data_IF_039724929653
#
_entry.id   IF_039724929653
#
_cell.length_a   1.000
_cell.length_b   1.000
_cell.length_c   1.000
_cell.angle_alpha   90.00
_cell.angle_beta   90.00
_cell.angle_gamma   90.00
#
_symmetry.space_group_name_H-M   'P 1'
#
loop_
_entity.id
_entity.type
_entity.pdbx_description
1 polymer ?
#
# COMPACT_ATOMS: atom_id res chain seq x y z
N UNK A 1 3.07 41.84 21.16
CA UNK A 1 2.78 40.55 21.55
C UNK A 1 3.00 40.15 19.99
N UNK A 2 4.92 39.55 20.03
CA UNK A 2 5.25 38.83 18.59
C UNK A 2 4.66 37.72 17.95
N UNK A 3 4.37 37.57 16.57
CA UNK A 3 3.89 36.31 16.18
C UNK A 3 4.98 35.73 16.14
N UNK A 4 5.64 35.01 17.04
CA UNK A 4 6.86 34.07 16.95
C UNK A 4 6.24 32.78 16.06
N UNK A 5 6.42 32.90 14.81
CA UNK A 5 6.93 31.90 13.20
C UNK A 5 6.57 30.49 13.71
N UNK A 6 6.08 30.04 14.33
CA UNK A 6 5.59 28.80 14.76
C UNK A 6 6.05 27.41 13.56
N UNK A 7 7.65 27.42 13.66
CA UNK A 7 8.47 26.13 12.74
C UNK A 7 7.67 25.00 13.05
N UNK A 8 7.54 24.68 11.95
CA UNK A 8 6.42 23.00 11.55
C UNK A 8 7.79 22.18 11.37
N UNK A 9 8.82 22.67 10.19
CA UNK A 9 9.56 21.29 9.64
C UNK A 9 11.03 22.20 10.04
N UNK A 10 11.95 21.58 9.51
CA UNK A 10 13.81 21.98 9.69
C UNK A 10 14.01 21.96 11.10
N UNK A 11 15.19 22.48 10.99
CA UNK A 11 16.28 22.42 12.38
C UNK A 11 15.62 23.55 13.56
N UNK A 12 14.80 24.45 13.31
CA UNK A 12 14.26 25.58 13.69
C UNK A 12 12.89 24.81 14.93
N UNK A 13 12.16 24.08 13.96
CA UNK A 13 11.34 23.01 14.18
C UNK A 13 11.85 21.87 15.20
N UNK A 14 12.91 21.20 15.41
CA UNK A 14 13.52 20.10 16.27
C UNK A 14 14.16 21.02 17.55
N UNK A 15 14.62 21.93 17.50
CA UNK A 15 14.90 23.21 18.56
C UNK A 15 13.41 23.43 19.23
N UNK A 16 12.49 23.53 18.65
CA UNK A 16 11.27 24.05 19.81
C UNK A 16 10.52 22.55 20.65
N UNK A 17 10.51 21.53 19.66
CA UNK A 17 10.27 20.26 19.69
C UNK A 17 11.06 19.72 21.15
N UNK A 18 12.54 19.32 21.20
CA UNK A 18 13.41 19.56 21.87
C UNK A 18 13.32 20.46 23.02
N UNK A 19 13.15 21.35 22.88
CA UNK A 19 13.11 22.55 24.05
C UNK A 19 11.55 22.33 25.14
N UNK A 20 10.82 22.09 24.41
CA UNK A 20 9.12 21.49 25.09
C UNK A 20 9.45 20.13 26.15
N UNK A 21 9.95 19.32 25.59
CA UNK A 21 10.52 18.26 26.06
C UNK A 21 11.71 18.33 27.63
N UNK A 22 12.66 18.86 27.27
CA UNK A 22 13.14 19.35 28.38
C UNK A 22 12.59 19.81 29.51
N UNK A 23 11.62 21.06 28.91
CA UNK A 23 10.62 21.57 29.89
C UNK A 23 9.73 20.81 30.56
N UNK A 24 9.06 19.86 29.80
CA UNK A 24 8.19 18.96 30.55
C UNK A 24 9.07 18.25 31.25
N UNK A 25 10.39 17.48 31.01
CA UNK A 25 11.33 16.82 32.46
C UNK A 25 11.65 17.53 33.07
N UNK A 26 12.10 19.12 33.47
CA UNK A 26 12.36 20.02 34.22
C UNK A 26 10.85 19.78 34.98
N UNK A 27 9.95 20.09 34.80
CA UNK A 27 8.64 20.20 35.19
C UNK A 27 8.18 18.99 36.14
N UNK A 28 8.31 18.43 35.37
CA UNK A 28 7.86 16.92 35.92
C UNK A 28 8.58 16.93 37.21
N UNK A 29 10.19 17.36 37.24
CA UNK A 29 11.26 16.50 38.15
C UNK A 29 10.68 17.81 39.20
N UNK A 30 10.64 18.74 39.03
CA UNK A 30 10.04 19.78 39.87
C UNK A 30 8.83 19.91 40.96
N UNK A 31 7.94 19.35 39.94
CA UNK A 31 6.78 18.12 41.22
C UNK A 31 6.76 17.50 41.44
N UNK A 32 7.74 16.48 41.36
CA UNK A 32 8.31 15.35 41.97
C UNK A 32 9.05 15.94 43.32
N UNK A 33 9.19 16.94 43.45
CA UNK A 33 9.98 17.70 44.37
C UNK A 33 9.22 18.72 45.41
N UNK A 34 8.06 18.74 45.10
CA UNK A 34 7.29 19.57 45.69
C UNK A 34 6.48 20.87 45.21
N UNK A 35 7.43 21.54 43.76
CA UNK A 35 7.54 23.05 43.41
C UNK A 35 6.35 22.58 42.58
N UNK A 36 4.96 22.69 43.21
CA UNK A 36 3.66 22.26 42.30
C UNK A 36 3.01 23.65 41.75
N UNK A 37 3.09 24.84 42.20
CA UNK A 37 2.68 26.11 41.80
C UNK A 37 3.65 27.63 42.03
N UNK A 38 4.26 27.61 40.87
CA UNK A 38 4.75 28.62 40.47
C UNK A 38 4.27 29.55 39.87
N UNK A 39 4.07 30.84 40.00
CA UNK A 39 3.14 31.62 39.67
C UNK A 39 3.79 32.46 38.01
N UNK A 40 4.75 31.87 37.20
CA UNK A 40 5.17 31.98 36.40
C UNK A 40 6.14 31.12 35.28
N UNK A 41 5.59 29.38 36.04
CA UNK A 41 6.52 28.21 35.16
C UNK A 41 4.88 27.55 34.98
N UNK A 42 5.01 27.29 33.85
CA UNK A 42 3.93 26.09 33.25
C UNK A 42 3.71 25.33 33.64
N UNK A 43 2.94 24.77 34.16
CA UNK A 43 2.37 23.27 34.87
C UNK A 43 2.63 22.07 34.09
N UNK A 44 2.74 20.84 34.21
CA UNK A 44 2.66 20.09 33.39
C UNK A 44 1.89 19.76 32.12
N UNK A 45 0.61 19.80 32.61
CA UNK A 45 -0.68 19.73 31.58
C UNK A 45 -0.42 21.11 31.18
N UNK A 46 -0.07 22.43 31.40
CA UNK A 46 0.42 22.99 30.41
C UNK A 46 1.22 23.37 29.43
N UNK A 47 2.34 22.32 29.51
CA UNK A 47 3.55 22.00 28.60
C UNK A 47 2.73 21.16 27.27
N UNK A 48 2.32 20.07 28.23
CA UNK A 48 1.75 18.99 27.28
C UNK A 48 0.72 19.58 26.28
N UNK A 49 0.05 20.26 27.25
CA UNK A 49 -1.01 21.06 25.67
C UNK A 49 -0.15 21.76 24.27
N UNK A 50 0.96 22.43 24.63
CA UNK A 50 1.90 23.07 23.90
C UNK A 50 2.51 22.11 22.96
N UNK A 51 3.07 20.87 23.47
CA UNK A 51 2.93 19.24 22.34
C UNK A 51 1.97 19.03 22.02
N UNK A 52 0.66 18.94 22.78
CA UNK A 52 -0.66 18.26 21.52
C UNK A 52 -0.38 19.25 20.51
N UNK A 53 -0.45 20.75 20.53
CA UNK A 53 -0.55 21.68 19.76
C UNK A 53 0.61 21.19 18.49
N UNK A 54 1.60 20.80 18.83
CA UNK A 54 2.63 20.58 17.86
C UNK A 54 2.69 19.50 17.82
N UNK A 55 2.14 18.58 17.57
CA UNK A 55 2.53 17.04 17.47
C UNK A 55 2.97 16.60 16.12
N UNK A 56 2.25 17.34 15.18
CA UNK A 56 3.05 17.08 14.02
C UNK A 56 4.29 17.99 13.27
N UNK A 57 4.38 18.33 14.42
CA UNK A 57 6.04 19.28 14.24
C UNK A 57 7.03 18.36 14.23
N UNK A 58 7.90 18.80 13.54
CA UNK A 58 8.98 17.83 13.68
C UNK A 58 10.08 17.08 14.54
N UNK A 59 9.88 15.96 14.49
CA UNK A 59 11.15 14.91 15.42
C UNK A 59 9.62 15.38 17.25
N UNK A 60 8.37 15.63 17.05
CA UNK A 60 7.86 16.30 18.33
C UNK A 60 7.61 14.85 19.12
N UNK A 61 7.26 14.19 18.82
CA UNK A 61 6.73 12.60 19.43
C UNK A 61 8.12 12.14 19.44
N UNK A 62 9.09 12.31 18.68
CA UNK A 62 10.31 11.14 18.75
C UNK A 62 11.16 12.11 20.17
N UNK A 63 11.00 13.05 20.17
CA UNK A 63 11.53 13.32 21.55
C UNK A 63 10.86 13.04 22.80
N UNK A 64 9.63 13.30 22.73
CA UNK A 64 9.10 13.20 23.77
C UNK A 64 9.39 11.58 24.23
N UNK A 65 8.87 10.78 23.26
CA UNK A 65 9.39 9.37 23.95
C UNK A 65 11.02 9.41 24.18
N UNK A 66 11.89 10.02 24.27
CA UNK A 66 12.94 9.90 24.37
C UNK A 66 12.57 10.38 26.15
N UNK A 67 11.84 11.14 26.79
CA UNK A 67 12.22 11.36 28.42
C UNK A 67 11.35 10.20 28.95
N UNK A 68 12.47 9.95 29.36
CA UNK A 68 11.44 8.48 30.91
C UNK A 68 11.00 8.97 31.72
N UNK A 69 11.16 10.80 31.97
CA UNK A 69 9.98 10.84 33.25
C UNK A 69 8.81 10.89 32.75
N UNK A 70 8.66 11.88 31.47
CA UNK A 70 7.47 11.70 30.95
C UNK A 70 6.52 10.56 30.55
N UNK A 71 7.15 9.20 30.41
CA UNK A 71 6.32 8.20 30.85
C UNK A 71 5.44 7.56 31.34
N UNK A 72 5.84 8.09 32.47
CA UNK A 72 4.96 8.12 33.69
C UNK A 72 4.19 8.65 33.59
N UNK A 73 3.73 9.87 33.29
CA UNK A 73 2.58 10.31 32.96
C UNK A 73 1.65 9.82 31.83
N UNK A 74 2.85 10.01 30.43
CA UNK A 74 2.27 9.24 28.79
C UNK A 74 1.33 7.98 29.15
N UNK A 75 2.08 7.11 30.25
CA UNK A 75 1.21 5.61 30.31
C UNK A 75 -0.12 6.05 30.56
N UNK A 76 -0.55 7.05 31.54
CA UNK A 76 -1.59 7.09 31.90
C UNK A 76 -3.18 7.77 30.97
N UNK A 77 -1.77 8.26 30.28
CA UNK A 77 -3.14 8.85 29.06
C UNK A 77 -3.13 10.34 29.22
N UNK A 78 -1.78 10.72 29.43
CA UNK A 78 -2.01 12.05 30.00
C UNK A 78 -1.96 13.19 28.22
N UNK A 79 -1.35 12.69 27.44
CA UNK A 79 -0.87 13.19 25.76
C UNK A 79 -2.14 12.47 25.37
N UNK A 80 -3.17 11.89 25.32
CA UNK A 80 -4.59 11.18 24.85
C UNK A 80 -5.31 12.26 25.14
N UNK A 81 -5.42 12.76 26.46
CA UNK A 81 -5.86 13.93 27.42
C UNK A 81 -6.07 15.47 26.81
N UNK A 82 -4.55 15.49 27.02
CA UNK A 82 -4.24 17.00 25.99
C UNK A 82 -4.51 16.84 24.86
N UNK A 83 -4.27 16.19 23.68
CA UNK A 83 -5.32 15.71 22.74
C UNK A 83 -6.30 15.72 22.17
N UNK A 84 -7.06 16.05 23.58
CA UNK A 84 -8.76 15.52 22.91
C UNK A 84 -9.07 14.43 22.66
N UNK A 85 -8.21 13.32 22.64
CA UNK A 85 -8.66 12.17 22.64
C UNK A 85 -10.22 11.42 23.39
N UNK A 86 -11.26 11.32 22.27
CA UNK A 86 -12.58 11.26 22.92
C UNK A 86 -12.70 9.58 23.05
N UNK A 87 -12.81 9.20 24.29
CA UNK A 87 -13.16 7.63 25.06
C UNK A 87 -13.99 7.09 23.75
N UNK A 88 -15.38 7.63 23.60
CA UNK A 88 -16.25 7.31 23.50
C UNK A 88 -16.24 7.22 21.80
N UNK A 89 -15.40 8.12 21.49
CA UNK A 89 -15.08 8.08 19.47
C UNK A 89 -14.18 6.82 19.58
N UNK A 90 -12.99 6.78 20.21
CA UNK A 90 -11.82 5.30 20.36
C UNK A 90 -12.78 4.01 20.45
N UNK A 91 -13.89 3.93 21.36
CA UNK A 91 -14.28 2.59 21.60
C UNK A 91 -15.34 2.41 20.29
N UNK A 92 -16.19 3.20 19.61
CA UNK A 92 -16.93 3.35 18.52
C UNK A 92 -16.34 3.06 17.46
N UNK A 93 -14.90 3.97 17.28
CA UNK A 93 -13.90 2.99 16.10
C UNK A 93 -13.65 1.38 16.33
N UNK A 94 -13.28 1.31 17.31
CA UNK A 94 -13.02 -0.27 17.74
C UNK A 94 -13.78 -0.72 18.03
N UNK A 95 -14.57 -0.70 17.70
CA UNK A 95 -16.32 -1.71 17.50
C UNK A 95 -16.58 -1.89 16.16
N UNK A 96 -16.85 -0.84 15.29
CA UNK A 96 -16.18 -0.59 14.05
C UNK A 96 -15.41 -1.21 13.00
N UNK A 97 -14.23 -1.24 13.67
CA UNK A 97 -13.13 -2.13 12.96
C UNK A 97 -13.24 -3.67 13.45
N UNK A 98 -13.65 -4.29 14.48
CA UNK A 98 -13.64 -5.43 15.12
C UNK A 98 -14.95 -6.19 14.39
N UNK A 99 -16.07 -5.17 13.96
CA UNK A 99 -17.33 -5.53 13.08
C UNK A 99 -16.89 -5.51 11.52
N UNK A 100 -15.74 -4.83 11.27
CA UNK A 100 -14.97 -4.93 10.06
C UNK A 100 -14.11 -6.25 9.51
N UNK A 101 -13.73 -6.55 10.14
CA UNK A 101 -12.19 -7.88 10.25
C UNK A 101 -13.92 -8.79 10.70
N UNK A 102 -14.63 -8.92 11.56
CA UNK A 102 -15.34 -10.25 11.84
C UNK A 102 -16.09 -10.37 10.47
N UNK A 103 -16.56 -9.39 9.82
CA UNK A 103 -17.31 -9.39 8.40
C UNK A 103 -16.84 -10.23 7.43
N UNK A 104 -15.07 -9.26 7.14
CA UNK A 104 -14.10 -9.96 6.45
C UNK A 104 -14.23 -11.44 6.50
N UNK A 105 -13.69 -12.17 7.81
CA UNK A 105 -13.54 -13.20 8.17
C UNK A 105 -14.18 -14.33 8.00
N UNK A 106 -15.81 -13.79 8.20
CA UNK A 106 -17.12 -14.49 7.93
C UNK A 106 -17.26 -15.00 6.56
N UNK A 107 -17.83 -13.89 6.29
CA UNK A 107 -17.91 -13.27 4.66
C UNK A 107 -17.11 -13.20 3.22
N UNK A 108 -15.52 -13.38 3.79
CA UNK A 108 -14.60 -13.03 3.06
C UNK A 108 -14.87 -11.46 2.20
N UNK A 109 -13.37 -11.19 0.85
CA UNK A 109 -13.50 -10.03 0.45
C UNK A 109 -15.07 -9.51 0.34
N UNK A 110 -15.66 -8.40 0.81
CA UNK A 110 -17.09 -7.63 0.21
C UNK A 110 -16.10 -7.59 -1.43
N UNK A 111 -17.09 -7.47 -2.37
CA UNK A 111 -16.94 -7.12 -3.94
C UNK A 111 -16.90 -6.00 -3.93
N UNK A 112 -16.51 -4.82 -4.39
CA UNK A 112 -16.51 -4.05 -4.47
C UNK A 112 -17.65 -3.56 -5.30
N UNK A 113 -18.83 -3.06 -5.52
CA UNK A 113 -19.67 -2.72 -6.29
C UNK A 113 -19.12 -1.98 -8.09
N UNK A 114 -19.72 -2.46 -9.12
CA UNK A 114 -18.68 -1.86 -10.31
C UNK A 114 -19.02 -0.49 -10.19
N UNK A 115 -18.55 0.08 -10.71
CA UNK A 115 -17.95 0.99 -11.52
C UNK A 115 -17.20 1.21 -12.21
N UNK A 116 -17.87 2.48 -13.04
CA UNK A 116 -17.17 2.74 -14.35
C UNK A 116 -15.63 3.54 -14.53
N UNK A 117 -14.76 3.61 -14.97
CA UNK A 117 -13.44 4.28 -15.07
C UNK A 117 -13.59 5.65 -14.81
N UNK A 118 -14.37 5.87 -15.63
CA UNK A 118 -14.16 7.36 -14.77
C UNK A 118 -14.78 7.60 -13.41
N UNK A 119 -15.57 7.12 -12.91
CA UNK A 119 -15.39 7.14 -11.49
C UNK A 119 -14.72 6.57 -10.34
N UNK A 120 -13.67 5.70 -10.69
CA UNK A 120 -12.72 5.19 -9.92
C UNK A 120 -11.91 6.11 -10.83
N UNK A 121 -11.24 6.74 -11.29
CA UNK A 121 -10.36 8.12 -11.53
C UNK A 121 -11.23 9.49 -10.31
N UNK A 122 -12.30 9.53 -10.51
CA UNK A 122 -12.86 10.62 -9.75
C UNK A 122 -12.39 10.01 -8.24
N UNK A 123 -12.71 8.78 -8.02
CA UNK A 123 -12.46 8.50 -6.46
C UNK A 123 -10.73 9.02 -5.94
N UNK A 124 -10.00 8.21 -7.21
CA UNK A 124 -8.49 8.02 -6.90
C UNK A 124 -7.72 9.90 -6.68
N UNK A 125 -8.58 10.67 -7.52
CA UNK A 125 -8.04 11.92 -7.73
C UNK A 125 -8.72 12.67 -6.44
N UNK A 126 -10.11 12.17 -5.66
CA UNK A 126 -9.76 13.09 -4.74
C UNK A 126 -9.42 12.34 -3.44
N UNK A 127 -9.15 11.06 -3.53
CA UNK A 127 -8.31 10.07 -2.69
C UNK A 127 -7.00 10.84 -2.53
N UNK A 128 -6.19 11.61 -3.21
CA UNK A 128 -4.92 11.79 -3.53
C UNK A 128 -5.12 13.62 -2.97
N UNK A 129 -5.84 13.96 -3.52
CA UNK A 129 -5.92 15.25 -2.81
C UNK A 129 -6.37 15.70 -1.81
N UNK A 130 -6.88 15.20 -1.35
CA UNK A 130 -7.48 14.98 -0.21
C UNK A 130 -7.10 14.16 1.49
N UNK A 131 -6.65 13.28 0.88
CA UNK A 131 -5.91 12.57 2.08
C UNK A 131 -4.55 13.55 2.81
N UNK A 132 -4.15 14.18 3.97
CA UNK A 132 -3.38 14.80 4.76
C UNK A 132 -2.09 14.12 4.05
N UNK A 133 -2.03 12.63 3.85
CA UNK A 133 -0.65 12.25 3.81
C UNK A 133 0.07 12.37 2.31
N UNK A 134 -1.16 11.84 1.38
CA UNK A 134 -0.67 12.00 0.39
C UNK A 134 -0.64 13.72 0.29
N UNK A 135 -1.54 14.59 0.36
CA UNK A 135 -1.10 16.08 0.24
C UNK A 135 0.55 16.40 0.56
N UNK A 136 0.74 15.85 1.69
CA UNK A 136 1.53 16.48 2.56
C UNK A 136 3.08 16.05 0.98
N UNK A 137 3.16 14.86 0.69
CA UNK A 137 4.21 14.19 -0.38
C UNK A 137 3.72 15.18 -1.58
N UNK A 138 2.93 15.82 -2.08
CA UNK A 138 2.43 15.91 -3.05
C UNK A 138 2.61 17.73 -3.16
N UNK A 139 2.76 18.02 -1.96
CA UNK A 139 3.32 19.36 -1.67
C UNK A 139 4.58 19.38 -1.43
N UNK A 140 5.25 18.66 -0.94
CA UNK A 140 6.79 18.47 -1.21
C UNK A 140 7.45 18.00 -2.34
N UNK A 141 6.82 17.81 -3.09
CA UNK A 141 7.23 17.58 -4.66
C UNK A 141 6.93 18.69 -5.81
N UNK A 142 5.98 19.65 -5.52
CA UNK A 142 5.32 20.55 -6.53
C UNK A 142 6.07 21.86 -5.68
N UNK A 143 6.46 21.65 -4.04
CA UNK A 143 7.11 23.03 -3.61
C UNK A 143 6.37 24.54 -3.85
N UNK A 144 6.62 25.06 -4.40
CA UNK A 144 5.62 26.24 -4.43
C UNK A 144 5.11 27.04 -5.03
N UNK A 145 4.57 25.69 -5.87
CA UNK A 145 3.56 25.52 -7.39
C UNK A 145 2.26 25.76 -6.79
N UNK A 146 2.11 25.79 -5.64
CA UNK A 146 0.88 26.24 -5.10
C UNK A 146 -0.14 24.62 -4.87
N UNK A 147 -1.55 24.64 -4.80
CA UNK A 147 -1.99 23.11 -3.89
C UNK A 147 -2.31 22.60 -5.38
N UNK A 148 -2.11 21.21 -4.82
CA UNK A 148 -2.48 20.17 -6.25
C UNK A 148 -4.11 19.93 -5.74
N UNK A 149 -4.65 20.58 -7.27
CA UNK A 149 -6.03 20.22 -7.37
C UNK A 149 -6.44 18.95 -8.32
N UNK A 150 -5.22 18.14 -9.09
CA UNK A 150 -5.42 16.86 -9.09
C UNK A 150 -4.26 16.34 -9.35
N UNK A 151 -4.01 14.33 -9.23
CA UNK A 151 -3.39 13.80 -9.61
C UNK A 151 -2.29 13.88 -10.82
N UNK A 152 -3.92 14.21 -12.09
CA UNK A 152 -3.52 14.31 -13.22
C UNK A 152 -2.10 15.24 -13.98
N UNK A 153 -1.84 15.45 -13.35
CA UNK A 153 -0.46 16.78 -13.54
C UNK A 153 -0.71 17.95 -14.68
N UNK A 154 -1.67 18.26 -14.61
CA UNK A 154 -2.42 19.52 -15.84
C UNK A 154 -2.02 18.61 -17.21
N UNK A 155 -2.39 17.44 -17.40
CA UNK A 155 -2.31 16.28 -18.66
C UNK A 155 -3.83 17.05 -19.00
N UNK A 156 -4.05 16.72 -20.28
CA UNK A 156 -5.09 16.55 -20.96
C UNK A 156 -5.29 14.95 -21.41
N UNK A 157 -6.73 14.40 -21.42
CA UNK A 157 -7.03 13.06 -21.90
C UNK A 157 -6.45 12.85 -23.79
N UNK A 158 -5.86 11.23 -23.40
CA UNK A 158 -5.25 11.32 -24.84
C UNK A 158 -6.38 11.34 -25.42
N UNK A 159 -5.84 11.93 -26.94
CA UNK A 159 -6.86 12.27 -27.86
C UNK A 159 -6.84 10.42 -28.78
N UNK A 160 -8.04 10.28 -29.56
CA UNK A 160 -8.08 8.94 -29.94
C UNK A 160 -6.77 9.11 -31.47
N UNK A 161 -5.96 9.96 -31.65
CA UNK A 161 -4.71 10.11 -32.95
C UNK A 161 -3.63 9.77 -31.81
N UNK A 162 -3.68 9.96 -30.43
CA UNK A 162 -2.11 9.82 -29.72
C UNK A 162 -2.01 8.33 -29.39
N UNK A 163 -3.31 7.68 -29.41
CA UNK A 163 -3.49 6.25 -29.26
C UNK A 163 -3.06 5.78 -30.13
N UNK A 164 -3.85 5.84 -31.36
CA UNK A 164 -3.33 5.03 -32.61
C UNK A 164 -1.90 5.56 -32.85
N UNK A 165 -1.39 6.56 -33.00
CA UNK A 165 0.04 6.81 -33.07
C UNK A 165 1.06 5.26 -31.66
N UNK A 166 0.35 5.56 -30.53
CA UNK A 166 0.91 4.80 -29.68
C UNK A 166 0.90 2.83 -29.92
N UNK A 167 -0.46 2.70 -30.45
CA UNK A 167 -0.53 1.75 -31.13
C UNK A 167 0.81 1.32 -32.05
N UNK A 168 0.42 2.44 -33.08
CA UNK A 168 1.71 2.10 -34.29
C UNK A 168 3.02 1.76 -34.07
N UNK A 169 3.36 2.80 -32.98
CA UNK A 169 4.71 3.03 -32.34
C UNK A 169 4.78 1.35 -31.53
N UNK A 170 4.50 1.00 -30.95
CA UNK A 170 4.20 -0.29 -30.06
C UNK A 170 4.31 -1.82 -31.08
N UNK A 171 3.38 -1.39 -32.43
CA UNK A 171 3.26 -2.38 -32.95
C UNK A 171 2.17 -3.38 -32.94
N UNK A 172 1.35 -2.98 -31.90
CA UNK A 172 0.03 -4.05 -31.17
C UNK A 172 -1.28 -2.86 -31.04
N UNK A 173 -2.07 -3.85 -30.76
CA UNK A 173 -3.25 -3.39 -30.34
C UNK A 173 -3.50 -2.82 -28.90
N UNK A 174 -3.49 -1.81 -27.95
CA UNK A 174 -4.29 -1.82 -26.51
C UNK A 174 -4.99 -2.49 -25.98
N UNK A 175 -4.98 -2.77 -25.00
CA UNK A 175 -6.58 -3.52 -24.10
C UNK A 175 -7.48 -2.40 -23.97
N UNK A 176 -9.00 -2.53 -24.34
CA UNK A 176 -9.86 -1.73 -24.49
C UNK A 176 -10.22 -0.81 -23.13
N UNK A 177 -9.54 -1.58 -22.15
CA UNK A 177 -9.84 -0.53 -20.72
C UNK A 177 -8.68 0.29 -20.85
N UNK A 178 -7.39 0.00 -20.82
CA UNK A 178 -6.62 0.50 -20.81
C UNK A 178 -6.19 1.88 -22.13
N UNK A 179 -6.63 1.90 -23.47
CA UNK A 179 -7.48 2.90 -24.21
C UNK A 179 -8.30 3.35 -23.60
N UNK A 180 -9.51 3.22 -22.65
CA UNK A 180 -10.31 4.03 -21.83
C UNK A 180 -10.04 5.09 -20.69
N UNK A 181 -8.91 4.40 -20.51
CA UNK A 181 -7.98 5.18 -19.44
C UNK A 181 -7.32 6.12 -19.83
N UNK A 182 -6.37 5.75 -20.51
CA UNK A 182 -5.31 7.32 -21.51
C UNK A 182 -6.45 8.08 -21.98
N UNK A 183 -7.90 7.36 -22.61
CA UNK A 183 -8.41 8.54 -23.27
C UNK A 183 -9.32 9.32 -22.35
N UNK A 184 -9.32 9.14 -20.65
CA UNK A 184 -9.65 9.92 -19.68
C UNK A 184 -8.47 10.63 -19.16
N UNK A 185 -7.40 10.50 -18.84
CA UNK A 185 -6.28 10.70 -18.31
C UNK A 185 -5.12 11.40 -19.28
N UNK A 186 -4.81 10.30 -19.84
CA UNK A 186 -3.14 10.41 -20.91
C UNK A 186 -1.88 9.97 -19.48
N UNK A 187 -2.51 9.31 -18.69
CA UNK A 187 -1.11 8.84 -17.65
C UNK A 187 -1.73 9.85 -16.56
N UNK A 188 -0.96 9.48 -15.16
CA UNK A 188 -1.18 10.47 -14.84
C UNK A 188 0.57 9.96 -13.31
N UNK A 189 0.32 11.56 -12.53
CA UNK A 189 1.60 11.47 -11.57
C UNK A 189 1.23 10.69 -10.53
N UNK A 190 2.11 10.19 -9.59
CA UNK A 190 2.36 9.67 -8.41
C UNK A 190 0.61 9.95 -7.30
N UNK A 191 -0.20 8.72 -7.46
CA UNK A 191 -1.33 8.41 -6.65
C UNK A 191 -1.40 7.84 -5.35
N UNK A 192 -2.32 8.47 -4.23
CA UNK A 192 -2.71 7.57 -3.28
C UNK A 192 -3.84 6.17 -3.27
N UNK A 193 -2.70 5.03 -3.29
CA UNK A 193 -3.50 3.54 -2.98
C UNK A 193 -4.31 3.50 -1.84
N UNK A 194 -4.04 4.31 -0.54
CA UNK A 194 -5.05 3.80 0.58
C UNK A 194 -3.75 3.30 1.89
N UNK A 195 -2.51 3.39 1.17
CA UNK A 195 -1.17 2.54 2.47
C UNK A 195 -0.21 3.21 1.81
N UNK A 196 0.15 3.21 0.49
CA UNK A 196 1.75 3.81 0.09
C UNK A 196 0.97 4.77 -1.12
N UNK A 197 1.96 5.76 -1.74
CA UNK A 197 1.72 6.16 -3.02
C UNK A 197 2.07 4.98 -4.08
N UNK A 198 0.97 5.02 -5.16
CA UNK A 198 0.90 4.29 -6.20
C UNK A 198 1.88 5.39 -7.20
N UNK A 199 2.73 4.38 -8.10
CA UNK A 199 3.54 4.57 -8.76
C UNK A 199 2.89 5.75 -10.07
N UNK A 200 3.85 6.34 -10.41
CA UNK A 200 2.38 7.05 -11.84
C UNK A 200 2.52 6.30 -13.19
N UNK A 201 1.78 6.86 -13.63
CA UNK A 201 1.27 6.14 -15.09
C UNK A 201 1.59 6.97 -16.08
N UNK A 202 2.16 6.52 -17.37
CA UNK A 202 3.30 6.83 -18.11
C UNK A 202 2.22 7.91 -19.32
N UNK A 203 2.38 9.21 -19.69
CA UNK A 203 1.54 9.16 -20.73
C UNK A 203 2.07 8.56 -22.35
N UNK A 204 0.90 8.53 -23.15
CA UNK A 204 0.82 7.83 -24.41
C UNK A 204 2.22 8.44 -24.99
N UNK A 205 3.42 9.40 -24.85
CA UNK A 205 4.73 9.65 -25.32
C UNK A 205 5.39 9.06 -24.67
N UNK A 206 6.07 8.35 -23.09
CA UNK A 206 6.41 7.59 -22.47
C UNK A 206 6.26 6.22 -22.25
N UNK A 207 5.38 5.34 -22.57
CA UNK A 207 5.11 4.27 -22.58
C UNK A 207 5.32 3.49 -23.77
N UNK A 208 6.37 2.93 -23.65
CA UNK A 208 7.45 2.06 -23.83
C UNK A 208 7.14 0.28 -23.96
N UNK A 209 7.97 -0.59 -24.81
CA UNK A 209 8.41 -1.70 -24.74
C UNK A 209 9.49 -1.45 -23.36
N UNK A 210 10.18 -2.79 -22.70
CA UNK A 210 11.60 -2.14 -21.86
C UNK A 210 12.46 -2.10 -23.10
N UNK A 211 13.17 -1.20 -22.53
CA UNK A 211 14.73 -0.60 -22.80
C UNK A 211 15.71 -1.65 -22.78
N UNK A 212 16.36 -1.95 -23.81
CA UNK A 212 18.25 -2.35 -23.90
C UNK A 212 18.85 -2.62 -22.80
N UNK A 213 18.52 -1.78 -21.66
CA UNK A 213 18.80 -1.45 -20.17
C UNK A 213 17.69 -2.15 -18.91
N UNK A 214 17.02 -2.62 -19.69
CA UNK A 214 15.68 -3.57 -18.68
C UNK A 214 15.66 -4.92 -18.80
N UNK A 215 16.87 -5.51 -19.75
CA UNK A 215 16.89 -6.78 -19.82
C UNK A 215 16.83 -7.66 -18.67
N UNK A 216 17.26 -7.43 -17.32
CA UNK A 216 17.36 -8.03 -16.49
C UNK A 216 15.78 -8.02 -15.91
N UNK A 217 14.80 -7.62 -16.40
CA UNK A 217 13.31 -7.51 -16.28
C UNK A 217 12.85 -8.98 -17.01
N UNK A 218 13.23 -9.24 -18.00
CA UNK A 218 13.05 -10.59 -18.91
C UNK A 218 12.86 -12.19 -18.14
N UNK A 219 14.19 -11.83 -17.46
CA UNK A 219 14.10 -13.33 -16.40
C UNK A 219 13.38 -13.35 -15.11
N UNK A 220 13.13 -12.30 -14.46
CA UNK A 220 12.18 -12.52 -13.60
C UNK A 220 10.94 -13.23 -13.76
N UNK A 221 10.67 -13.91 -12.61
CA UNK A 221 9.40 -15.03 -13.04
C UNK A 221 8.38 -14.05 -12.22
N UNK A 222 7.46 -14.57 -12.92
CA UNK A 222 6.36 -14.39 -13.21
C UNK A 222 4.91 -14.82 -12.41
N UNK A 223 4.36 -14.53 -10.98
CA UNK A 223 3.28 -15.11 -10.60
C UNK A 223 2.08 -14.49 -10.56
N UNK A 224 1.16 -14.34 -11.54
CA UNK A 224 0.11 -13.96 -11.01
C UNK A 224 -0.80 -13.77 -10.33
N UNK A 225 -0.71 -14.77 -9.20
CA UNK A 225 -1.60 -15.37 -8.26
C UNK A 225 -0.29 -14.93 -6.77
N UNK A 226 -0.89 -14.77 -5.46
CA UNK A 226 0.29 -14.97 -4.65
C UNK A 226 1.44 -15.39 -4.77
N UNK A 227 2.90 -14.77 -4.25
CA UNK A 227 3.66 -14.70 -4.70
C UNK A 227 4.37 -16.16 -4.20
N UNK A 228 4.20 -16.86 -3.76
CA UNK A 228 4.80 -17.92 -2.41
C UNK A 228 4.92 -19.25 -3.41
N UNK A 229 3.67 -19.18 -4.63
CA UNK A 229 3.64 -20.15 -5.21
C UNK A 229 5.20 -21.19 -6.02
N UNK A 230 6.05 -20.07 -6.73
CA UNK A 230 7.59 -20.40 -7.42
C UNK A 230 7.93 -20.89 -6.11
N UNK A 231 8.16 -20.21 -5.34
CA UNK A 231 9.44 -20.23 -4.09
C UNK A 231 8.90 -21.99 -3.05
N UNK A 232 7.93 -22.35 -3.32
CA UNK A 232 7.19 -23.50 -2.39
C UNK A 232 7.75 -24.53 -4.25
N UNK A 233 7.55 -24.68 -5.49
CA UNK A 233 8.16 -25.27 -6.31
C UNK A 233 9.46 -25.45 -6.28
N UNK A 234 9.99 -24.70 -5.52
CA UNK A 234 11.74 -25.01 -5.73
C UNK A 234 12.30 -25.33 -4.70
N UNK A 235 11.32 -25.05 -3.33
CA UNK A 235 11.39 -25.68 -1.87
C UNK A 235 11.30 -27.22 -2.13
N UNK A 236 10.93 -28.10 -3.27
CA UNK A 236 10.40 -29.47 -3.41
C UNK A 236 11.53 -30.14 -3.90
N UNK A 237 12.43 -31.08 -3.66
CA UNK A 237 13.57 -31.74 -4.09
C UNK A 237 13.25 -32.61 -5.50
N UNK A 238 11.75 -32.71 -5.53
CA UNK A 238 11.35 -34.08 -6.61
C UNK A 238 11.14 -32.88 -8.05
N UNK A 239 10.97 -31.69 -7.58
CA UNK A 239 10.22 -30.73 -8.68
C UNK A 239 11.28 -29.38 -8.92
N UNK A 240 12.91 -29.17 -8.27
CA UNK A 240 12.89 -28.20 -8.39
C UNK A 240 13.44 -27.94 -9.49
N UNK A 241 13.72 -29.14 -10.82
CA UNK A 241 14.06 -28.91 -12.28
C UNK A 241 13.01 -28.17 -12.55
N UNK A 242 12.15 -28.37 -12.49
CA UNK A 242 10.39 -27.65 -12.87
C UNK A 242 10.46 -25.92 -12.31
N UNK A 243 11.28 -25.21 -11.30
CA UNK A 243 11.32 -24.16 -11.14
C UNK A 243 12.11 -23.66 -12.05
N UNK A 244 13.28 -23.91 -12.46
CA UNK A 244 14.18 -23.17 -13.38
C UNK A 244 13.57 -23.37 -14.59
N UNK A 245 12.33 -23.88 -15.22
CA UNK A 245 11.27 -23.10 -16.48
C UNK A 245 9.84 -22.98 -15.96
N UNK A 246 9.85 -22.23 -14.62
CA UNK A 246 9.50 -21.47 -14.05
C UNK A 246 9.07 -19.83 -15.09
N UNK A 247 7.34 -19.78 -15.76
CA UNK A 247 7.50 -18.50 -16.63
C UNK A 247 7.96 -17.32 -15.89
N UNK A 248 8.59 -16.53 -17.32
CA UNK A 248 9.25 -15.16 -17.14
C UNK A 248 8.22 -14.17 -17.39
N UNK A 249 8.46 -13.05 -16.88
CA UNK A 249 7.61 -11.75 -17.61
C UNK A 249 8.44 -11.70 -18.80
N UNK A 250 9.53 -12.17 -19.25
CA UNK A 250 9.72 -11.65 -20.41
C UNK A 250 9.43 -10.33 -20.97
N UNK A 251 9.43 -9.92 -22.25
CA UNK A 251 9.00 -8.66 -22.81
C UNK A 251 8.15 -8.26 -22.62
N UNK A 252 7.70 -6.87 -21.91
CA UNK A 252 6.39 -6.24 -21.46
C UNK A 252 6.45 -5.08 -21.93
N UNK A 253 5.20 -4.03 -21.88
CA UNK A 253 5.33 -2.46 -22.10
C UNK A 253 5.43 -1.62 -20.59
N UNK A 254 6.28 -1.44 -20.40
CA UNK A 254 6.28 -0.74 -19.22
C UNK A 254 5.37 0.96 -19.35
N UNK A 255 4.53 1.01 -18.84
CA UNK A 255 3.53 1.73 -18.62
C UNK A 255 3.28 3.25 -17.43
N UNK A 256 4.68 2.74 -16.11
CA UNK A 256 4.83 3.56 -15.31
C UNK A 256 5.89 2.81 -14.03
N UNK A 257 6.45 4.02 -13.83
CA UNK A 257 7.28 3.35 -13.09
C UNK A 257 7.89 4.47 -11.39
N UNK A 258 8.16 4.14 -10.27
CA UNK A 258 8.67 5.07 -9.69
C UNK A 258 9.99 4.35 -8.46
N UNK A 259 10.82 4.73 -8.43
CA UNK A 259 12.18 4.00 -8.04
C UNK A 259 12.37 2.67 -8.59
N UNK A 260 11.91 1.65 -7.61
CA UNK A 260 11.72 0.41 -8.00
C UNK A 260 10.48 -0.36 -7.81
N UNK A 261 9.40 0.31 -8.33
CA UNK A 261 8.10 0.22 -8.34
C UNK A 261 7.43 0.30 -9.88
N UNK A 262 7.00 -0.60 -10.56
CA UNK A 262 6.97 -0.93 -12.13
C UNK A 262 5.51 -1.12 -12.30
N UNK A 263 4.81 -0.75 -13.17
CA UNK A 263 4.17 -1.30 -13.93
C UNK A 263 3.77 -1.47 -15.00
N UNK A 264 3.31 -2.30 -15.52
CA UNK A 264 3.10 -3.62 -16.73
C UNK A 264 2.34 -4.03 -17.42
N UNK A 265 2.18 -3.71 -18.74
CA UNK A 265 0.90 -4.38 -19.75
C UNK A 265 1.86 -6.02 -20.11
N UNK A 266 1.35 -7.28 -19.17
CA UNK A 266 1.96 -8.02 -19.81
C UNK A 266 1.52 -8.70 -21.19
N UNK A 267 2.27 -8.90 -21.97
CA UNK A 267 1.45 -9.51 -23.76
C UNK A 267 0.71 -11.16 -22.72
N UNK A 268 -0.40 -11.31 -23.32
CA UNK A 268 -1.25 -12.31 -23.11
C UNK A 268 -0.65 -13.89 -23.35
N UNK A 269 -0.01 -14.14 -24.26
CA UNK A 269 1.40 -15.20 -24.30
C UNK A 269 1.96 -15.66 -23.04
N UNK A 270 2.38 -14.72 -22.11
CA UNK A 270 2.95 -14.94 -20.70
C UNK A 270 2.17 -15.02 -19.90
N UNK A 271 1.44 -14.69 -20.28
CA UNK A 271 -0.12 -14.81 -18.83
C UNK A 271 -0.38 -16.18 -19.43
N UNK A 272 -0.95 -16.75 -20.36
CA UNK A 272 -1.14 -18.04 -20.08
C UNK A 272 -0.21 -18.81 -20.13
N UNK A 273 1.26 -18.87 -20.53
CA UNK A 273 2.77 -19.63 -19.68
C UNK A 273 2.38 -19.79 -18.27
N UNK A 274 1.91 -18.72 -17.44
CA UNK A 274 1.64 -18.80 -16.07
C UNK A 274 0.60 -19.55 -15.65
N UNK A 275 -0.45 -19.29 -16.46
CA UNK A 275 -1.17 -19.87 -16.40
C UNK A 275 -1.34 -21.80 -16.50
N UNK A 276 -0.73 -22.28 -17.66
CA UNK A 276 -0.09 -23.38 -18.13
C UNK A 276 0.43 -24.30 -16.60
N UNK A 277 1.21 -23.55 -16.06
CA UNK A 277 1.96 -23.69 -15.19
C UNK A 277 1.19 -24.49 -14.06
N UNK A 278 0.16 -22.69 -13.28
CA UNK A 278 -0.88 -23.41 -12.62
C UNK A 278 -1.55 -24.96 -12.45
N UNK A 279 -1.84 -25.06 -14.06
CA UNK A 279 -2.76 -26.19 -14.17
C UNK A 279 -1.87 -27.53 -14.26
N UNK A 280 -0.47 -27.19 -14.63
CA UNK A 280 0.00 -28.36 -14.72
C UNK A 280 0.46 -29.13 -13.15
N UNK A 281 0.47 -28.14 -12.10
CA UNK A 281 0.56 -28.14 -10.93
C UNK A 281 -0.70 -29.10 -10.25
N UNK A 282 -1.66 -28.54 -10.35
CA UNK A 282 -3.15 -29.18 -10.43
C UNK A 282 -3.13 -30.90 -10.81
N UNK A 283 -3.25 -30.64 -12.03
CA UNK A 283 -3.22 -31.84 -12.91
C UNK A 283 -1.91 -32.89 -12.78
N UNK A 284 -0.92 -32.74 -12.30
CA UNK A 284 0.22 -33.98 -12.80
C UNK A 284 0.35 -34.47 -10.93
N UNK A 285 0.14 -36.03 -10.79
CA UNK A 285 0.65 -36.11 -9.27
C UNK A 285 1.96 -36.34 -8.66
N UNK A 286 3.05 -35.39 -9.47
CA UNK A 286 4.35 -35.28 -9.04
C UNK A 286 4.42 -34.57 -8.02
N UNK A 287 3.18 -33.64 -7.87
CA UNK A 287 2.83 -32.29 -6.98
C UNK A 287 2.64 -32.71 -5.90
N UNK A 288 2.96 -32.41 -4.80
CA UNK A 288 2.32 -32.32 -3.41
C UNK A 288 0.68 -31.93 -3.42
N UNK A 289 -0.40 -32.39 -2.29
CA UNK A 289 -1.83 -32.09 -2.34
C UNK A 289 -1.10 -30.61 -1.63
N UNK A 290 -0.19 -30.37 -0.68
CA UNK A 290 -0.36 -28.83 0.28
C UNK A 290 0.00 -28.06 -1.20
N UNK A 291 0.87 -28.08 -2.39
CA UNK A 291 1.30 -26.69 -3.04
C UNK A 291 -0.15 -26.72 -3.88
N UNK A 292 -0.87 -27.86 -4.50
CA UNK A 292 -2.04 -27.90 -5.07
C UNK A 292 -2.99 -27.15 -4.40
N UNK A 293 -3.48 -27.12 -2.69
CA UNK A 293 -4.30 -26.33 -2.22
C UNK A 293 -3.71 -25.20 -2.09
N UNK A 294 -2.28 -25.24 -1.99
CA UNK A 294 -2.34 -22.92 -2.04
C UNK A 294 -2.33 -22.70 -3.42
N UNK A 295 -2.20 -23.30 -4.65
CA UNK A 295 -2.22 -22.68 -5.55
C UNK A 295 -3.94 -22.50 -6.00
N UNK A 296 -4.69 -23.00 -5.56
CA UNK A 296 -6.31 -23.44 -5.72
C UNK A 296 -6.46 -22.18 -4.52
N UNK A 297 -6.30 -21.87 -3.11
CA UNK A 297 -6.54 -20.71 -2.33
C UNK A 297 -6.21 -19.47 -2.75
N UNK A 298 -4.88 -19.43 -3.61
CA UNK A 298 -4.55 -18.07 -3.91
C UNK A 298 -5.38 -17.79 -5.36
N UNK A 299 -5.71 -18.59 -6.25
CA UNK A 299 -6.71 -18.61 -7.47
C UNK A 299 -8.02 -18.34 -6.50
N UNK A 300 -8.73 -18.69 -5.63
CA UNK A 300 -9.32 -18.40 -5.32
C UNK A 300 -9.33 -16.82 -4.38
N UNK A 301 -8.67 -16.72 -3.96
CA UNK A 301 -8.51 -15.25 -3.08
C UNK A 301 -8.06 -14.14 -3.99
N UNK A 302 -7.20 -14.80 -5.25
CA UNK A 302 -7.25 -13.38 -6.40
C UNK A 302 -8.78 -13.20 -7.31
N UNK A 303 -9.25 -14.10 -7.65
CA UNK A 303 -10.87 -14.27 -8.28
C UNK A 303 -11.93 -13.63 -7.19
N UNK A 304 -10.99 -13.12 -6.09
CA UNK A 304 -12.13 -13.22 -4.61
C UNK A 304 -13.54 -13.96 -4.60
N UNK A 305 -13.47 -15.42 -5.24
CA UNK A 305 -14.88 -16.40 -5.60
C UNK A 305 -14.36 -17.57 -4.39
N UNK A 306 -14.99 -17.29 -2.91
CA UNK A 306 -14.53 -18.80 -2.26
C UNK A 306 -15.82 -19.98 -2.69
N UNK A 307 -15.22 -20.95 -3.05
CA UNK A 307 -15.87 -22.28 -3.67
C UNK A 307 -16.12 -22.97 -2.06
N UNK A 308 -17.32 -22.47 -1.52
CA UNK A 308 -17.46 -22.92 -0.13
C UNK A 308 -18.13 -24.70 -0.76
N UNK A 309 -16.82 -25.49 -1.73
CA UNK A 309 -17.16 -26.54 -2.10
C UNK A 309 -16.57 -28.17 -1.61
N UNK A 310 -17.32 -28.67 -0.31
CA UNK A 310 -17.10 -30.19 0.72
C UNK A 310 -16.49 -30.66 -0.90
N UNK A 311 -15.29 -30.88 -0.75
CA UNK A 311 -14.46 -32.11 -1.41
C UNK A 311 -14.21 -33.05 -0.24
N UNK A 312 -15.61 -33.57 -0.39
CA UNK A 312 -15.41 -34.84 -0.24
C UNK A 312 -14.78 -36.15 -1.05
N UNK A 313 -13.79 -37.16 -0.25
CA UNK A 313 -12.54 -38.12 -0.26
C UNK A 313 -13.46 -38.86 -1.78
N UNK A 314 -12.67 -38.75 -2.98
CA UNK A 314 -12.97 -39.84 -3.41
C UNK A 314 -11.56 -41.43 -3.52
N UNK A 315 -11.95 -41.82 -2.39
CA UNK A 315 -10.64 -43.27 -1.95
C UNK A 315 -10.16 -44.01 -3.19
N UNK A 316 -9.70 -43.79 -4.18
CA UNK A 316 -9.59 -45.03 -5.11
C UNK A 316 -8.34 -45.99 -4.13
N UNK A 317 -8.57 -46.54 -3.97
CA UNK A 317 -8.50 -47.73 -2.96
C UNK A 317 -8.64 -49.26 -3.98
N UNK A 318 -7.75 -49.98 -4.68
CA UNK A 318 -8.20 -50.57 -5.34
C UNK A 318 -6.89 -52.03 -5.28
N UNK A 319 -7.49 -52.83 -4.59
CA UNK A 319 -6.78 -54.45 -4.60
C UNK A 319 -5.54 -54.72 -3.58
N UNK A 320 -5.90 -55.79 -2.65
CA UNK A 320 -5.48 -57.23 -3.10
C UNK A 320 -6.56 -57.57 -1.54
N UNK A 321 -6.84 -58.81 -1.67
CA UNK A 321 -7.26 -60.49 -1.27
C UNK A 321 -5.71 -60.45 -0.45
N UNK A 322 -7.00 -61.26 1.08
CA UNK A 322 -6.45 -62.34 0.93
C UNK A 322 -7.02 -62.52 2.50
N UNK A 323 -8.79 -63.73 2.91
CA UNK A 323 -7.48 -64.98 2.88
C UNK A 323 -8.35 -65.33 4.30
N UNK A 324 -9.49 -66.17 4.95
CA UNK A 324 -9.72 -66.67 5.87
C UNK A 324 -11.58 -66.44 6.12
#
# INVERSE_FOLDING_TARGET
MDDFADATSGSTAMDKSSGLVRALDLRIKLADQGHVDEDKVPSVDEILGMIASRMHSNYQINYLIQSARAWKILKDGALAKAVGVDDEKVQSLAKEVEKTFKLRLEGGKKRRPERSMSELLKELAHNTVTNPSSREVLMGMKGDEGEPDSPFDGRKPATPEEITELEKRLKITLPDDYKEFLGLTNGFGTTWGGILHDPPLHPTTDVNWFGDDEDYFYDLHLDLVESEINAMVRDYPVIADAADSWPTVGMAIDIGNEDIDSVWLLPPANVEKQRAAYLEILDNEIYPEELKRKVLSSIDDFAGVKITGNYTALRNGGLSVAGG
#
